data_IF_870148845870
#
_entry.id   IF_870148845870
#
_cell.length_a   1.000
_cell.length_b   1.000
_cell.length_c   1.000
_cell.angle_alpha   90.00
_cell.angle_beta   90.00
_cell.angle_gamma   90.00
#
_symmetry.space_group_name_H-M   'P 1'
#
loop_
_entity.id
_entity.type
_entity.pdbx_description
1 polymer ?
#
# COMPACT_ATOMS: atom_id res chain seq x y z
N UNK A 1 -35.67 -26.80 -3.17
CA UNK A 1 -35.91 -25.24 -3.07
C UNK A 1 -34.68 -24.55 -2.61
N UNK A 2 -34.34 -23.70 -3.35
CA UNK A 2 -33.11 -23.02 -3.04
C UNK A 2 -33.07 -21.72 -2.08
N UNK A 3 -31.80 -21.23 -1.29
CA UNK A 3 -31.73 -20.67 -0.92
C UNK A 3 -30.09 -19.74 -0.78
N UNK A 4 -29.30 -19.64 -2.18
CA UNK A 4 -28.26 -18.84 -2.39
C UNK A 4 -28.38 -17.77 -1.86
N UNK A 5 -28.62 -17.28 -0.82
CA UNK A 5 -28.14 -15.91 -0.38
C UNK A 5 -26.53 -15.29 -0.13
N UNK A 6 -25.24 -16.62 -0.15
CA UNK A 6 -24.42 -16.32 0.10
C UNK A 6 -23.70 -15.32 -1.20
N UNK A 7 -24.27 -15.47 -2.77
CA UNK A 7 -23.27 -14.94 -4.09
C UNK A 7 -23.38 -13.52 -3.97
N UNK A 8 -24.73 -13.13 -2.95
CA UNK A 8 -25.10 -11.40 -3.43
C UNK A 8 -24.40 -10.44 -2.50
N UNK A 9 -23.74 -10.59 -1.63
CA UNK A 9 -22.58 -9.72 -0.87
C UNK A 9 -21.36 -9.92 -1.34
N UNK A 10 -21.10 -11.00 -2.20
CA UNK A 10 -19.61 -10.56 -3.19
C UNK A 10 -19.43 -10.16 -4.64
N UNK A 11 -20.56 -9.63 -5.08
CA UNK A 11 -20.79 -9.07 -6.32
C UNK A 11 -20.84 -7.79 -5.97
N UNK A 12 -21.28 -7.23 -5.04
CA UNK A 12 -21.21 -5.66 -4.93
C UNK A 12 -19.62 -5.36 -4.40
N UNK A 13 -18.97 -6.28 -4.22
CA UNK A 13 -17.48 -6.04 -3.51
C UNK A 13 -16.16 -5.74 -4.77
N UNK A 14 -16.84 -6.13 -6.24
CA UNK A 14 -15.46 -6.52 -6.75
C UNK A 14 -15.60 -5.83 -8.20
N UNK A 15 -16.02 -4.88 -8.48
CA UNK A 15 -16.44 -4.22 -9.60
C UNK A 15 -15.08 -3.61 -9.63
N UNK A 16 -14.28 -3.35 -9.44
CA UNK A 16 -12.81 -2.06 -9.77
C UNK A 16 -11.64 -2.65 -9.28
N UNK A 17 -11.39 -3.79 -8.64
CA UNK A 17 -10.67 -4.12 -8.58
C UNK A 17 -9.98 -5.36 -8.98
N UNK A 18 -9.26 -5.70 -10.27
CA UNK A 18 -8.96 -6.70 -10.98
C UNK A 18 -7.24 -6.52 -10.72
N UNK A 19 -6.28 -6.61 -9.52
CA UNK A 19 -5.30 -6.68 -9.65
C UNK A 19 -5.18 -7.15 -7.83
N UNK A 20 -4.43 -8.21 -7.43
CA UNK A 20 -3.95 -8.24 -6.59
C UNK A 20 -3.19 -7.39 -5.59
N UNK A 21 -2.54 -6.86 -6.20
CA UNK A 21 -2.17 -5.86 -5.13
C UNK A 21 -3.06 -4.45 -4.85
N UNK A 22 -3.81 -4.58 -5.74
CA UNK A 22 -5.03 -3.44 -5.01
C UNK A 22 -6.15 -4.11 -3.96
N UNK A 23 -6.07 -5.07 -3.78
CA UNK A 23 -6.95 -6.03 -2.78
C UNK A 23 -5.85 -6.00 -1.87
N UNK A 24 -4.82 -6.87 -1.63
CA UNK A 24 -3.95 -6.21 -0.32
C UNK A 24 -3.87 -5.17 0.14
N UNK A 25 -3.96 -3.96 -0.60
CA UNK A 25 -4.35 -2.54 -0.04
C UNK A 25 -5.43 -2.48 0.73
N UNK A 26 -6.64 -3.15 0.29
CA UNK A 26 -7.52 -3.09 1.04
C UNK A 26 -7.51 -3.67 1.99
N UNK A 27 -7.07 -4.66 2.34
CA UNK A 27 -6.90 -5.22 3.06
C UNK A 27 -6.46 -5.24 4.19
N UNK A 28 -5.12 -4.44 3.83
CA UNK A 28 -4.49 -3.69 5.08
C UNK A 28 -5.28 -2.43 5.69
N UNK A 29 -6.22 -1.71 4.81
CA UNK A 29 -6.72 -0.34 5.58
C UNK A 29 -8.06 -1.49 6.40
N UNK A 30 -8.59 -2.29 5.75
CA UNK A 30 -9.62 -3.13 6.75
C UNK A 30 -8.97 -3.90 8.23
N UNK A 31 -7.71 -4.30 7.88
CA UNK A 31 -7.32 -4.75 9.48
C UNK A 31 -6.89 -3.76 10.22
N UNK A 32 -6.59 -2.50 9.78
CA UNK A 32 -6.48 -1.28 10.62
C UNK A 32 -7.93 -0.80 11.11
N UNK A 33 -9.09 -0.74 10.29
CA UNK A 33 -10.23 -0.22 11.03
C UNK A 33 -10.94 -1.16 12.15
N UNK A 34 -10.26 -0.26 13.68
CA UNK A 34 -11.28 -0.77 14.76
C UNK A 34 -12.64 -0.44 14.61
N UNK A 35 -12.97 0.28 14.49
CA UNK A 35 -14.70 1.20 14.61
C UNK A 35 -15.35 0.58 13.45
N UNK A 36 -14.78 -0.55 12.12
CA UNK A 36 -15.44 -1.04 11.10
C UNK A 36 -16.56 -0.19 10.23
N UNK A 37 -15.49 1.26 10.32
CA UNK A 37 -16.11 2.55 9.22
C UNK A 37 -16.89 1.83 8.07
N UNK A 38 -15.37 1.26 7.70
CA UNK A 38 -15.12 0.74 6.04
C UNK A 38 -15.95 -0.38 5.81
N UNK A 39 -16.96 -1.10 6.60
CA UNK A 39 -17.03 -2.55 6.48
C UNK A 39 -18.02 -2.31 4.86
N UNK A 40 -18.84 -1.66 5.28
CA UNK A 40 -20.21 -1.09 4.09
C UNK A 40 -19.29 -0.47 2.87
N UNK A 41 -18.53 0.12 2.57
CA UNK A 41 -18.00 0.85 1.11
C UNK A 41 -17.46 -0.20 0.31
N UNK A 42 -17.31 -0.06 -0.71
CA UNK A 42 -16.27 -0.36 -1.96
C UNK A 42 -15.37 -0.36 -1.87
N UNK A 43 -14.65 -1.23 -2.32
CA UNK A 43 -12.91 -1.17 -2.34
C UNK A 43 -12.49 -0.14 -3.28
N UNK A 44 -13.26 0.36 -4.50
CA UNK A 44 -13.26 1.22 -4.88
C UNK A 44 -13.59 2.93 -4.27
N UNK A 45 -13.89 3.21 -3.44
CA UNK A 45 -13.95 3.82 -2.37
C UNK A 45 -13.32 4.29 -1.14
N UNK A 46 -13.01 2.85 -1.07
CA UNK A 46 -11.61 2.98 0.13
C UNK A 46 -9.84 3.06 -0.96
N UNK A 47 -9.97 2.74 -1.98
CA UNK A 47 -8.38 3.11 -2.67
C UNK A 47 -8.79 4.57 -3.22
N UNK A 48 -9.96 5.37 -3.03
CA UNK A 48 -10.15 6.78 -3.70
C UNK A 48 -9.38 7.45 -3.32
N UNK A 49 -8.76 7.90 -1.88
CA UNK A 49 -7.58 8.32 -1.37
C UNK A 49 -6.20 8.40 -2.03
N UNK A 50 -5.86 7.20 -2.17
CA UNK A 50 -4.48 7.00 -3.56
C UNK A 50 -4.70 7.70 -4.45
N UNK A 51 -5.67 8.42 -5.57
CA UNK A 51 -6.23 9.06 -6.75
C UNK A 51 -6.37 10.26 -6.42
N UNK A 52 -4.91 10.52 -6.69
CA UNK A 52 -4.56 12.54 -6.81
C UNK A 52 -4.19 12.72 -8.01
N UNK A 53 -4.86 13.28 -9.30
CA UNK A 53 -4.67 14.11 -10.49
C UNK A 53 -3.42 15.02 -10.48
N UNK A 54 -2.35 15.11 -11.60
CA UNK A 54 -1.01 15.68 -11.89
C UNK A 54 -1.37 16.89 -11.20
N UNK A 55 -2.82 17.73 -11.67
CA UNK A 55 -3.11 19.21 -10.98
C UNK A 55 -3.20 19.36 -9.83
N UNK A 56 -4.10 18.37 -9.39
CA UNK A 56 -4.26 18.20 -7.69
C UNK A 56 -3.26 18.58 -6.83
N UNK A 57 -1.81 17.09 -7.54
CA UNK A 57 -0.71 17.41 -6.67
C UNK A 57 0.00 18.21 -6.97
N UNK A 58 0.25 19.07 -7.90
CA UNK A 58 0.75 20.51 -7.78
C UNK A 58 -0.10 21.56 -6.82
N UNK A 59 -1.27 21.69 -6.68
CA UNK A 59 -1.82 22.70 -5.94
C UNK A 59 -1.51 22.48 -4.54
N UNK A 60 -1.28 21.00 -3.78
CA UNK A 60 -0.96 20.69 -3.05
C UNK A 60 0.43 21.28 -2.60
N UNK A 61 -0.09 22.47 -1.30
CA UNK A 61 1.14 22.80 -0.56
C UNK A 61 2.52 21.95 0.32
N UNK A 62 3.40 21.99 0.05
CA UNK A 62 4.30 21.26 0.90
C UNK A 62 4.81 22.08 1.76
N UNK A 63 4.46 23.39 2.48
CA UNK A 63 5.08 24.01 3.75
C UNK A 63 4.39 23.22 4.46
N UNK A 64 4.75 23.16 5.85
CA UNK A 64 4.56 22.61 6.99
C UNK A 64 4.24 20.77 7.02
N UNK A 65 3.83 20.55 8.10
CA UNK A 65 3.59 19.43 8.35
C UNK A 65 2.70 18.22 7.24
N UNK A 66 3.21 17.54 7.02
CA UNK A 66 2.74 16.36 6.31
C UNK A 66 1.73 15.70 7.13
N UNK A 67 0.34 15.67 6.49
CA UNK A 67 -1.35 15.33 6.81
C UNK A 67 -1.16 13.46 7.69
N UNK A 68 -1.28 13.52 8.85
CA UNK A 68 -1.14 12.08 9.35
C UNK A 68 -2.00 10.99 8.83
N UNK A 69 -3.20 11.56 7.73
CA UNK A 69 -3.96 10.44 6.85
C UNK A 69 -2.74 10.25 5.87
N UNK A 70 -2.12 11.48 4.97
CA UNK A 70 -1.65 11.13 3.72
C UNK A 70 -0.13 9.99 4.60
N UNK A 71 0.53 9.97 5.85
CA UNK A 71 1.74 9.51 6.05
C UNK A 71 0.51 7.85 6.62
N UNK A 72 -0.15 7.73 6.75
CA UNK A 72 -0.78 6.51 7.01
C UNK A 72 -1.48 5.88 6.17
N UNK A 73 -1.58 6.79 4.54
CA UNK A 73 -1.58 5.84 2.86
C UNK A 73 -0.41 5.47 2.85
N UNK A 74 0.61 6.47 2.68
CA UNK A 74 1.97 5.82 2.71
C UNK A 74 2.34 4.31 3.36
N UNK A 75 1.85 4.37 4.37
CA UNK A 75 2.33 3.36 5.63
C UNK A 75 1.68 2.25 5.47
N UNK A 76 0.68 2.44 4.61
CA UNK A 76 -0.76 1.20 4.33
C UNK A 76 -0.06 0.63 2.91
N UNK A 77 0.20 1.74 2.13
CA UNK A 77 1.08 1.47 0.37
C UNK A 77 2.02 0.51 0.63
N UNK A 78 3.37 0.80 1.80
CA UNK A 78 4.03 -0.06 2.05
C UNK A 78 4.00 -1.38 2.38
N UNK A 79 3.12 -1.02 3.62
CA UNK A 79 2.37 -2.60 4.17
C UNK A 79 2.25 -3.30 3.18
N UNK A 80 0.95 -3.05 2.52
CA UNK A 80 0.66 -4.13 1.03
C UNK A 80 2.07 -4.74 0.72
N UNK A 81 2.94 -3.47 0.11
CA UNK A 81 4.53 -4.25 -0.61
C UNK A 81 4.71 -5.08 0.17
N UNK A 82 5.04 -4.78 1.37
CA UNK A 82 5.72 -5.80 2.34
C UNK A 82 5.24 -7.37 2.53
N UNK A 83 3.68 -7.40 2.59
CA UNK A 83 3.06 -8.18 2.76
C UNK A 83 2.97 -8.89 1.72
N UNK A 84 2.77 -8.96 0.03
CA UNK A 84 3.47 -9.40 -1.08
C UNK A 84 4.13 -10.00 -1.36
N UNK A 85 5.46 -9.28 -0.96
CA UNK A 85 6.67 -9.89 -0.60
C UNK A 85 6.42 -11.36 0.30
N UNK A 86 6.15 -10.89 1.25
CA UNK A 86 6.51 -12.12 2.69
C UNK A 86 5.23 -13.36 2.29
N UNK A 87 4.29 -13.24 1.08
CA UNK A 87 3.60 -14.44 0.70
C UNK A 87 4.61 -14.97 -0.15
N UNK A 88 5.20 -14.36 -1.40
CA UNK A 88 5.88 -14.91 -1.88
C UNK A 88 7.77 -15.37 -2.36
N UNK A 89 8.12 -15.31 -0.54
CA UNK A 89 9.09 -15.59 -0.18
C UNK A 89 9.50 -16.02 1.06
N UNK A 90 8.18 -16.01 1.75
CA UNK A 90 7.94 -16.73 3.40
C UNK A 90 8.94 -15.54 4.43
N UNK A 91 9.72 -14.64 3.70
CA UNK A 91 10.12 -13.96 4.79
C UNK A 91 9.33 -12.84 5.36
N UNK A 92 9.20 -12.74 7.01
CA UNK A 92 8.39 -11.87 7.57
C UNK A 92 9.17 -10.45 7.38
N UNK A 93 8.21 -9.54 6.35
CA UNK A 93 8.43 -8.38 6.63
C UNK A 93 7.93 -7.25 7.33
N UNK A 94 8.98 -5.75 7.35
CA UNK A 94 8.78 -5.16 8.24
C UNK A 94 8.91 -3.25 7.25
N UNK A 95 7.63 -2.47 7.75
CA UNK A 95 7.92 -1.29 7.44
C UNK A 95 8.15 -0.20 8.34
N UNK A 96 8.98 0.75 7.85
CA UNK A 96 9.14 1.67 8.48
C UNK A 96 9.16 2.96 7.32
N UNK A 97 8.36 3.94 7.57
CA UNK A 97 8.34 5.25 7.21
C UNK A 97 9.12 6.41 8.56
N UNK A 98 10.13 7.00 7.94
CA UNK A 98 10.47 7.82 9.13
C UNK A 98 10.44 9.67 7.77
N UNK A 99 9.55 10.51 7.97
CA UNK A 99 9.50 11.43 7.79
C UNK A 99 9.33 12.78 8.44
N UNK A 100 10.20 13.69 7.95
CA UNK A 100 10.54 15.16 8.72
C UNK A 100 9.20 16.38 8.75
N UNK A 101 9.51 17.35 8.63
CA UNK A 101 8.51 17.96 8.99
C UNK A 101 7.92 18.55 7.41
N UNK A 102 9.00 18.46 6.76
CA UNK A 102 9.42 19.24 5.46
C UNK A 102 8.90 18.03 4.56
N UNK A 103 8.11 16.44 5.02
CA UNK A 103 8.12 15.54 4.22
C UNK A 103 9.15 15.00 3.19
N UNK A 104 10.15 15.17 3.83
CA UNK A 104 11.22 14.26 3.14
C UNK A 104 11.73 13.18 4.45
N UNK A 105 11.75 12.08 3.60
CA UNK A 105 12.52 11.15 4.13
C UNK A 105 12.89 9.79 3.68
N UNK A 106 12.52 8.95 4.16
CA UNK A 106 12.88 7.27 3.69
C UNK A 106 11.27 6.16 4.03
N UNK A 107 11.27 5.61 2.98
CA UNK A 107 10.75 4.08 3.30
C UNK A 107 11.77 2.94 3.09
N UNK A 108 11.59 2.38 4.70
CA UNK A 108 12.49 1.19 4.38
C UNK A 108 11.86 -0.39 4.74
N UNK A 109 11.13 -1.17 3.94
CA UNK A 109 10.72 -2.18 3.69
C UNK A 109 12.15 -3.31 4.05
N UNK A 110 11.96 -4.48 5.17
CA UNK A 110 13.00 -4.95 5.50
C UNK A 110 12.94 -6.34 6.27
N UNK A 111 13.50 -7.61 5.81
CA UNK A 111 13.41 -8.41 6.46
C UNK A 111 14.62 -8.96 7.11
N UNK A 112 14.45 -9.38 8.50
CA UNK A 112 16.09 -9.52 9.44
C UNK A 112 16.62 -8.33 9.22
N UNK A 113 18.08 -8.78 8.52
CA UNK A 113 19.03 -7.29 7.97
C UNK A 113 18.80 -7.26 6.45
N UNK A 114 17.92 -7.87 5.66
CA UNK A 114 17.55 -7.61 3.99
C UNK A 114 16.78 -6.32 3.42
N UNK A 115 17.64 -5.16 3.72
CA UNK A 115 16.52 -4.52 3.00
C UNK A 115 16.00 -4.77 1.73
N UNK A 116 14.82 -4.69 1.73
CA UNK A 116 13.73 -5.69 0.22
C UNK A 116 13.37 -4.29 -0.66
N UNK A 117 12.99 -3.40 -0.13
CA UNK A 117 12.60 -1.74 -0.61
C UNK A 117 13.59 -0.92 0.46
N UNK A 118 13.89 0.29 -0.45
CA UNK A 118 14.80 1.77 -0.15
C UNK A 118 14.58 2.39 -0.82
N UNK A 119 13.29 3.37 -0.12
CA UNK A 119 12.66 4.32 -1.11
C UNK A 119 12.82 5.83 -0.22
N UNK A 120 13.89 6.54 -0.84
CA UNK A 120 13.60 8.10 -0.93
C UNK A 120 12.42 8.60 -0.76
N UNK A 121 11.69 9.47 -0.11
CA UNK A 121 10.19 10.27 -0.12
C UNK A 121 10.62 11.90 -0.40
N UNK A 122 10.15 12.27 -1.39
CA UNK A 122 10.22 13.95 -1.19
C UNK A 122 8.62 14.29 -1.03
N UNK A 123 8.70 15.20 -0.90
CA UNK A 123 7.15 16.29 -1.42
C UNK A 123 6.37 15.13 -0.66
N UNK A 124 6.38 14.33 0.57
CA UNK A 124 5.26 12.99 0.73
C UNK A 124 3.91 13.81 1.04
N UNK A 125 3.71 15.24 1.23
CA UNK A 125 2.08 15.63 1.30
C UNK A 125 1.50 15.46 0.42
N UNK A 126 2.69 15.16 -1.02
CA UNK A 126 1.77 14.66 -2.58
C UNK A 126 1.53 13.29 -2.86
N UNK A 127 1.86 12.74 -2.06
CA UNK A 127 1.77 11.39 -2.10
C UNK A 127 0.26 10.71 -3.00
N UNK A 128 0.10 10.18 -3.91
CA UNK A 128 -1.24 9.38 -4.48
C UNK A 128 -0.59 9.34 -6.17
N UNK A 129 -1.45 8.82 -6.63
CA UNK A 129 -1.04 8.24 -8.08
C UNK A 129 -2.11 8.41 -8.91
N UNK A 130 -2.13 8.74 -10.04
CA UNK A 130 -3.47 9.31 -11.23
C UNK A 130 -4.24 8.36 -11.49
N UNK A 131 -4.25 6.99 -11.20
CA UNK A 131 -5.02 5.66 -11.53
C UNK A 131 -4.99 5.08 -10.89
N UNK A 132 -5.49 3.73 -10.76
CA UNK A 132 -5.59 2.41 -10.04
C UNK A 132 -4.43 1.70 -10.75
N UNK A 133 -4.29 2.17 -11.99
CA UNK A 133 -3.38 1.12 -12.67
C UNK A 133 -2.16 1.60 -11.85
N UNK A 134 -1.80 3.02 -11.50
CA UNK A 134 -0.78 3.40 -11.53
C UNK A 134 -0.11 3.11 -10.10
N UNK A 135 -1.24 2.85 -9.57
CA UNK A 135 -1.24 2.31 -7.97
C UNK A 135 -0.52 0.91 -8.20
N UNK A 136 -1.26 0.13 -9.08
CA UNK A 136 -1.04 -1.47 -9.19
C UNK A 136 0.84 -1.64 -9.81
N UNK A 137 0.88 -0.99 -10.93
CA UNK A 137 2.33 -0.52 -11.79
C UNK A 137 3.41 -0.14 -10.66
N UNK A 138 3.28 0.26 -10.01
CA UNK A 138 4.41 1.11 -9.05
C UNK A 138 4.35 -0.03 -7.89
N UNK A 139 3.36 -0.56 -7.36
CA UNK A 139 3.07 -1.41 -6.05
C UNK A 139 4.33 -2.50 -6.87
N UNK A 140 3.70 -3.30 -7.99
CA UNK A 140 4.45 -5.12 -8.58
C UNK A 140 5.57 -4.20 -8.98
N UNK A 141 6.02 -3.13 -8.97
CA UNK A 141 7.57 -3.21 -9.64
C UNK A 141 7.97 -3.22 -8.35
N UNK A 142 7.69 -2.48 -7.11
CA UNK A 142 7.92 -2.96 -5.96
C UNK A 142 8.50 -4.28 -5.30
N UNK A 143 7.31 -4.39 -5.28
CA UNK A 143 7.35 -6.47 -4.81
C UNK A 143 8.10 -6.83 -5.97
N UNK A 144 7.89 -7.50 -7.26
CA UNK A 144 9.14 -8.03 -7.79
C UNK A 144 10.01 -7.70 -7.45
N UNK A 145 10.94 -6.16 -7.45
CA UNK A 145 12.36 -5.81 -7.15
C UNK A 145 12.72 -6.45 -5.75
N UNK A 146 11.71 -6.39 -4.60
CA UNK A 146 11.53 -7.06 -3.15
C UNK A 146 11.88 -8.46 -3.23
N UNK A 147 10.66 -9.02 -4.19
CA UNK A 147 11.36 -10.72 -4.72
C UNK A 147 12.64 -11.20 -4.72
N UNK A 148 13.35 -10.47 -5.78
CA UNK A 148 14.59 -10.67 -6.42
C UNK A 148 15.04 -10.65 -5.62
N UNK A 149 15.14 -9.60 -4.61
CA UNK A 149 16.16 -9.58 -3.39
C UNK A 149 16.17 -10.75 -2.51
N UNK A 150 15.17 -10.83 -2.00
CA UNK A 150 14.62 -11.82 -0.91
C UNK A 150 15.14 -13.37 -1.29
N UNK A 151 14.71 -13.56 -2.84
CA UNK A 151 15.37 -14.90 -3.43
C UNK A 151 17.06 -15.10 -3.47
N UNK A 152 17.74 -13.55 -3.74
CA UNK A 152 19.01 -13.48 -3.88
C UNK A 152 20.45 -13.61 -2.87
N UNK A 153 19.29 -13.31 -1.65
CA UNK A 153 19.96 -13.22 -0.39
C UNK A 153 19.25 -13.91 0.85
N UNK A 154 18.40 -15.39 0.64
CA UNK A 154 17.59 -15.19 2.05
C UNK A 154 18.20 -15.77 2.95
N UNK A 155 19.70 -15.62 3.08
CA UNK A 155 20.33 -16.00 4.22
C UNK A 155 20.42 -14.51 5.42
N UNK A 156 20.33 -13.58 4.73
CA UNK A 156 20.42 -12.31 5.26
C UNK A 156 18.81 -11.75 5.44
N UNK A 157 18.13 -11.73 5.07
CA UNK A 157 16.66 -12.01 5.35
C UNK A 157 15.97 -12.64 6.11
N UNK A 158 17.11 -14.02 6.92
CA UNK A 158 16.57 -14.73 7.98
C UNK A 158 17.34 -14.56 9.51
N UNK A 159 18.13 -13.18 9.58
CA UNK A 159 19.16 -13.06 10.69
C UNK A 159 17.64 -12.62 11.54
#
# INVERSE_FOLDING_TARGET
MTNDNNHINDTVRNEVVDSNFLEVIVQQIRSQDIYNTYRNWSDGLILRPYIVSKKKKREISVEGEVDPLTIGRIITFYRAVAACIENETGLLAQVIVDLNHEGFGWVLVFSGHLLLVVKSLRDAHRFGFESLEKITEEGENLVQKGIDLARLFPEVGRL
#
